data_IF_602824788786
#
_entry.id   IF_602824788786
#
_cell.length_a   1.000
_cell.length_b   1.000
_cell.length_c   1.000
_cell.angle_alpha   90.00
_cell.angle_beta   90.00
_cell.angle_gamma   90.00
#
_symmetry.space_group_name_H-M   'P 1'
#
loop_
_entity.id
_entity.type
_entity.pdbx_description
1 polymer ?
#
# COMPACT_ATOMS: atom_id res chain seq x y z
N UNK A 1 -23.84 -23.85 48.94
CA UNK A 1 -23.56 -23.88 47.81
C UNK A 1 -25.00 -24.30 46.73
N UNK A 2 -25.38 -23.58 46.55
CA UNK A 2 -26.59 -24.12 45.60
C UNK A 2 -26.31 -24.91 44.01
N UNK A 3 -27.06 -25.66 43.78
CA UNK A 3 -26.90 -26.22 42.31
C UNK A 3 -28.17 -25.87 42.09
N UNK A 4 -27.86 -25.73 41.05
CA UNK A 4 -29.02 -25.07 39.78
C UNK A 4 -29.24 -26.31 38.97
N UNK A 5 -30.60 -27.00 38.71
CA UNK A 5 -31.17 -28.05 38.16
C UNK A 5 -31.78 -27.13 36.70
N UNK A 6 -30.66 -27.11 35.90
CA UNK A 6 -31.67 -26.61 34.86
C UNK A 6 -31.79 -27.98 33.52
N UNK A 7 -33.22 -27.80 33.52
CA UNK A 7 -33.68 -29.09 33.17
C UNK A 7 -33.13 -29.15 31.59
N UNK A 8 -32.71 -29.78 30.90
CA UNK A 8 -32.66 -30.04 29.50
C UNK A 8 -33.56 -30.10 28.82
N UNK A 9 -34.14 -29.14 28.29
CA UNK A 9 -35.53 -29.22 27.45
C UNK A 9 -34.74 -30.37 26.12
N UNK A 10 -36.41 -31.35 26.05
CA UNK A 10 -35.77 -32.17 24.74
C UNK A 10 -36.38 -31.44 23.42
N UNK A 11 -35.52 -31.72 22.66
CA UNK A 11 -35.36 -31.64 20.93
C UNK A 11 -36.44 -31.98 20.65
N UNK A 12 -37.28 -30.54 20.25
CA UNK A 12 -39.02 -31.37 19.15
C UNK A 12 -38.30 -32.02 17.74
N UNK A 13 -39.11 -33.14 17.65
CA UNK A 13 -39.23 -33.87 16.75
C UNK A 13 -39.47 -33.02 14.95
N UNK A 14 -39.00 -33.77 13.95
CA UNK A 14 -39.29 -32.76 12.77
C UNK A 14 -40.68 -32.51 12.54
N UNK A 15 -41.09 -33.47 12.76
CA UNK A 15 -42.96 -33.10 12.42
C UNK A 15 -43.61 -32.15 12.99
N UNK A 16 -43.19 -31.89 14.70
CA UNK A 16 -43.62 -31.01 15.82
C UNK A 16 -43.15 -29.55 15.15
N UNK A 17 -41.71 -29.61 15.06
CA UNK A 17 -40.83 -28.27 14.33
C UNK A 17 -41.83 -27.74 13.18
N UNK A 18 -42.38 -28.84 12.04
CA UNK A 18 -42.72 -28.52 10.86
C UNK A 18 -44.45 -28.16 11.17
N UNK A 19 -45.16 -28.95 11.70
CA UNK A 19 -46.57 -28.02 12.70
C UNK A 19 -46.58 -26.52 13.47
N UNK A 20 -45.01 -26.11 14.22
CA UNK A 20 -45.42 -25.33 14.53
C UNK A 20 -44.70 -24.11 13.85
N UNK A 21 -44.11 -24.19 12.90
CA UNK A 21 -44.00 -23.87 11.41
C UNK A 21 -45.04 -22.92 11.18
N UNK A 22 -45.67 -24.03 10.40
CA UNK A 22 -47.19 -24.07 9.67
C UNK A 22 -48.02 -23.37 11.05
N UNK A 23 -48.52 -23.47 11.97
CA UNK A 23 -49.03 -22.53 12.52
C UNK A 23 -48.02 -20.91 13.28
N UNK A 24 -46.89 -20.90 13.12
CA UNK A 24 -46.31 -19.62 13.07
C UNK A 24 -46.66 -18.54 11.96
N UNK A 25 -46.76 -19.24 10.70
CA UNK A 25 -47.01 -18.77 9.63
C UNK A 25 -48.69 -18.24 9.74
N UNK A 26 -49.98 -18.89 9.82
CA UNK A 26 -50.77 -18.97 9.65
C UNK A 26 -50.92 -17.44 11.10
N UNK A 27 -49.93 -17.26 12.22
CA UNK A 27 -50.48 -15.95 13.18
C UNK A 27 -49.50 -15.34 12.37
N UNK A 28 -48.47 -14.91 11.79
CA UNK A 28 -48.21 -13.93 10.55
C UNK A 28 -48.51 -13.70 9.28
N UNK A 29 -49.58 -14.56 8.95
CA UNK A 29 -50.84 -13.97 7.93
C UNK A 29 -51.39 -12.84 8.22
N UNK A 30 -51.87 -12.46 9.21
CA UNK A 30 -52.51 -11.21 9.46
C UNK A 30 -51.38 -10.43 10.68
N UNK A 31 -50.39 -10.43 10.31
CA UNK A 31 -49.39 -9.70 10.73
C UNK A 31 -48.64 -8.72 10.07
N UNK A 32 -48.67 -7.49 10.23
CA UNK A 32 -47.85 -6.81 9.58
C UNK A 32 -46.21 -7.15 9.81
N UNK A 33 -45.35 -6.37 8.88
CA UNK A 33 -44.06 -6.90 9.24
C UNK A 33 -43.73 -6.18 10.43
N UNK A 34 -42.56 -6.52 11.56
CA UNK A 34 -42.29 -5.12 12.56
C UNK A 34 -42.07 -4.14 12.10
N UNK A 35 -41.87 -3.36 13.23
CA UNK A 35 -41.31 -2.19 12.72
C UNK A 35 -39.75 -1.75 12.62
N UNK A 36 -39.23 -1.22 11.99
CA UNK A 36 -37.88 -1.40 11.59
C UNK A 36 -37.18 -0.68 12.72
N UNK A 37 -35.94 -1.13 13.21
CA UNK A 37 -35.35 -1.05 14.46
C UNK A 37 -34.49 0.38 13.96
N UNK A 38 -35.02 0.99 13.91
CA UNK A 38 -34.02 2.53 13.56
C UNK A 38 -33.47 3.11 14.77
N UNK A 39 -34.05 2.81 15.55
CA UNK A 39 -33.99 3.50 17.28
C UNK A 39 -33.19 2.82 17.83
N UNK A 40 -32.97 1.65 17.63
CA UNK A 40 -31.75 1.06 18.56
C UNK A 40 -30.14 1.26 18.29
N UNK A 41 -29.67 2.47 17.52
CA UNK A 41 -28.92 2.81 17.91
C UNK A 41 -28.33 3.55 19.46
N UNK A 42 -28.35 2.02 20.15
CA UNK A 42 -28.42 2.11 21.69
C UNK A 42 -26.77 2.93 21.54
N UNK A 43 -26.39 3.72 21.97
CA UNK A 43 -25.66 4.86 22.47
C UNK A 43 -25.12 3.55 23.83
N UNK A 44 -23.82 2.81 23.21
CA UNK A 44 -23.43 1.86 24.37
C UNK A 44 -22.15 1.75 24.42
N UNK A 45 -21.27 2.98 24.16
CA UNK A 45 -20.08 2.92 24.06
C UNK A 45 -19.53 3.59 24.83
N UNK A 46 -20.15 3.62 26.14
CA UNK A 46 -18.65 4.40 26.97
C UNK A 46 -18.55 2.84 27.97
N UNK A 47 -16.79 2.85 27.56
CA UNK A 47 -16.36 2.04 28.08
C UNK A 47 -16.42 0.19 27.32
N UNK A 48 -15.33 0.49 25.94
CA UNK A 48 -14.58 -0.70 25.17
C UNK A 48 -13.37 -0.56 25.00
N UNK A 49 -12.21 -0.15 26.03
CA UNK A 49 -11.01 -0.69 24.78
C UNK A 49 -10.88 -1.54 24.34
N UNK A 50 -10.41 -1.83 23.03
CA UNK A 50 -9.83 -3.06 22.49
C UNK A 50 -10.51 -3.66 21.71
N UNK A 51 -11.64 -3.56 20.52
CA UNK A 51 -12.83 -4.11 19.59
C UNK A 51 -12.32 -3.66 18.33
N UNK A 52 -11.90 -3.54 17.53
CA UNK A 52 -11.71 -3.44 15.96
C UNK A 52 -13.17 -3.42 15.24
N UNK A 53 -14.34 -2.52 15.92
CA UNK A 53 -15.47 -2.36 15.81
C UNK A 53 -15.71 -1.61 14.18
N UNK A 54 -15.91 -2.27 13.13
CA UNK A 54 -15.85 -1.78 11.74
C UNK A 54 -16.39 -0.52 11.33
N UNK A 55 -16.02 0.54 11.35
CA UNK A 55 -16.71 1.51 11.32
C UNK A 55 -17.74 1.66 10.13
N UNK A 56 -18.62 2.69 9.87
CA UNK A 56 -19.34 2.85 9.10
C UNK A 56 -18.70 3.59 7.55
N UNK A 57 -18.45 3.32 6.63
CA UNK A 57 -17.44 4.08 5.64
C UNK A 57 -18.35 5.41 5.63
N UNK A 58 -19.48 5.66 5.85
CA UNK A 58 -20.06 6.78 5.35
C UNK A 58 -20.06 8.28 6.64
N UNK A 59 -18.85 7.56 8.03
CA UNK A 59 -18.75 8.34 9.18
C UNK A 59 -17.54 8.46 8.94
N UNK A 60 -17.12 9.97 8.75
CA UNK A 60 -15.41 10.25 8.28
C UNK A 60 -15.02 10.27 9.53
N UNK A 61 -13.74 10.34 9.47
CA UNK A 61 -12.73 10.52 10.94
C UNK A 61 -13.36 11.56 11.69
N UNK A 62 -14.02 11.93 12.81
CA UNK A 62 -14.15 12.51 13.97
C UNK A 62 -13.09 12.97 14.92
N UNK A 63 -12.03 12.11 14.29
CA UNK A 63 -10.28 12.45 15.94
C UNK A 63 -10.89 13.87 15.94
N UNK A 64 -10.57 14.67 16.86
CA UNK A 64 -10.35 16.00 16.93
C UNK A 64 -8.72 16.23 16.64
N UNK A 65 -7.75 17.04 15.74
CA UNK A 65 -6.75 17.72 15.79
C UNK A 65 -6.36 18.92 16.60
N UNK A 66 -5.88 19.20 17.26
CA UNK A 66 -5.14 20.33 17.80
C UNK A 66 -4.52 21.31 17.02
N UNK A 67 -5.08 22.32 17.44
CA UNK A 67 -4.90 23.33 16.47
C UNK A 67 -3.27 23.82 16.78
N UNK A 68 -2.59 23.52 17.82
CA UNK A 68 -1.46 24.14 18.13
C UNK A 68 -0.35 23.00 18.27
N UNK A 69 0.41 23.59 17.33
CA UNK A 69 1.94 22.90 17.58
C UNK A 69 2.78 22.72 18.80
N UNK A 70 2.35 21.89 19.70
CA UNK A 70 2.97 21.47 20.77
C UNK A 70 4.27 20.67 20.14
N UNK A 71 5.35 20.83 20.41
CA UNK A 71 6.81 19.91 20.25
C UNK A 71 6.35 18.81 21.23
N UNK A 72 5.57 18.37 21.69
CA UNK A 72 5.12 17.48 23.21
C UNK A 72 5.70 15.94 21.65
N UNK A 73 6.66 15.86 22.50
CA UNK A 73 7.24 14.35 21.92
C UNK A 73 6.84 13.03 22.69
N UNK A 74 5.81 12.65 21.59
CA UNK A 74 5.09 11.55 21.59
C UNK A 74 6.15 10.40 22.04
N UNK A 75 5.84 10.11 23.63
CA UNK A 75 7.03 9.14 23.73
C UNK A 75 6.64 7.53 23.32
N UNK A 76 6.93 7.39 22.26
CA UNK A 76 6.96 6.45 21.09
C UNK A 76 7.41 5.21 22.29
N UNK A 77 6.56 4.04 22.70
CA UNK A 77 7.01 2.81 23.51
C UNK A 77 8.30 2.05 22.29
N UNK A 78 8.76 1.49 23.06
CA UNK A 78 9.87 0.94 22.08
C UNK A 78 9.48 -0.17 21.56
N UNK A 79 9.37 0.26 20.19
CA UNK A 79 9.19 -0.63 19.35
C UNK A 79 9.83 -1.65 19.25
N UNK A 80 10.36 -3.00 19.25
CA UNK A 80 11.14 -3.83 18.74
C UNK A 80 11.64 -3.25 17.26
N UNK A 81 12.79 -3.22 17.39
CA UNK A 81 13.91 -2.59 15.97
C UNK A 81 13.73 -3.42 14.95
N UNK A 82 12.86 -2.80 14.48
CA UNK A 82 12.89 -2.98 12.73
C UNK A 82 14.32 -3.17 12.02
N UNK A 83 14.68 -4.33 11.93
CA UNK A 83 16.19 -3.91 10.80
C UNK A 83 15.86 -2.75 9.97
N UNK A 84 17.10 -1.67 9.86
CA UNK A 84 17.35 -0.79 9.29
C UNK A 84 16.61 -0.65 8.28
N UNK A 85 15.56 0.07 7.69
CA UNK A 85 14.40 0.42 6.80
C UNK A 85 15.70 0.73 5.73
N UNK A 86 16.07 0.29 4.68
CA UNK A 86 17.38 0.76 3.56
C UNK A 86 16.01 2.08 3.31
N UNK A 87 16.31 3.31 3.45
CA UNK A 87 15.77 4.56 2.44
C UNK A 87 15.69 3.65 0.92
N UNK A 88 14.70 2.97 0.62
CA UNK A 88 14.17 3.07 -0.67
C UNK A 88 14.22 4.68 -1.24
N UNK A 89 15.58 4.39 -1.49
CA UNK A 89 16.13 5.49 -3.15
C UNK A 89 15.61 5.01 -3.96
N UNK A 90 14.34 5.69 -4.71
CA UNK A 90 14.08 5.16 -6.21
C UNK A 90 15.61 4.86 -6.62
N UNK A 91 15.16 3.76 -7.90
CA UNK A 91 16.06 3.61 -9.19
C UNK A 91 16.60 5.12 -9.16
N UNK A 92 16.26 5.78 -9.70
CA UNK A 92 15.99 6.98 -10.55
C UNK A 92 16.97 8.45 -9.59
N UNK A 93 16.48 8.14 -8.33
CA UNK A 93 17.53 8.75 -7.42
C UNK A 93 19.23 8.16 -7.14
N UNK A 94 19.02 6.83 -7.13
CA UNK A 94 20.29 6.24 -6.39
C UNK A 94 21.00 6.60 -7.80
N UNK A 95 20.77 6.79 -8.76
CA UNK A 95 21.43 6.74 -10.58
C UNK A 95 21.86 8.47 -9.85
N UNK A 96 20.75 9.69 -9.86
CA UNK A 96 21.31 10.74 -10.07
C UNK A 96 22.36 11.05 -9.06
N UNK A 97 22.63 10.01 -7.79
CA UNK A 97 23.38 10.66 -6.26
C UNK A 97 25.11 9.65 -7.11
N UNK A 98 24.52 8.26 -7.99
CA UNK A 98 26.15 8.05 -8.75
C UNK A 98 26.79 8.84 -9.64
N UNK A 99 25.93 9.28 -10.72
CA UNK A 99 26.30 10.54 -11.34
C UNK A 99 27.00 11.46 -11.41
N UNK A 100 26.07 12.24 -9.85
CA UNK A 100 27.28 12.97 -8.73
C UNK A 100 28.09 12.91 -7.99
N UNK A 101 28.57 11.69 -8.40
CA UNK A 101 30.16 11.41 -7.02
C UNK A 101 31.72 12.04 -7.72
N UNK A 102 31.93 12.56 -7.05
CA UNK A 102 32.72 13.52 -7.40
C UNK A 102 33.94 12.70 -7.62
N UNK A 103 34.61 11.50 -6.75
CA UNK A 103 35.22 10.25 -7.01
C UNK A 103 34.92 9.62 -8.37
N UNK A 104 34.16 9.53 -8.91
CA UNK A 104 33.52 8.68 -10.11
C UNK A 104 34.33 9.77 -11.22
N UNK A 105 34.03 10.94 -11.09
CA UNK A 105 34.03 12.20 -12.28
C UNK A 105 35.63 12.18 -11.87
N UNK A 106 36.37 12.45 -10.76
CA UNK A 106 38.11 12.33 -11.35
C UNK A 106 38.35 11.14 -12.02
N UNK A 107 38.10 10.08 -11.37
CA UNK A 107 38.76 9.00 -12.49
C UNK A 107 38.16 8.90 -13.80
N UNK A 108 36.92 9.26 -14.31
CA UNK A 108 36.80 9.08 -15.74
C UNK A 108 37.69 10.43 -16.56
N UNK A 109 38.30 11.66 -15.81
CA UNK A 109 38.92 12.76 -15.87
C UNK A 109 40.23 11.75 -16.13
N UNK A 110 40.85 11.58 -15.27
CA UNK A 110 42.19 10.14 -15.29
C UNK A 110 42.21 9.73 -17.02
N UNK A 111 40.63 8.95 -16.88
CA UNK A 111 40.80 7.76 -18.03
C UNK A 111 40.80 8.75 -19.42
N UNK A 112 40.37 9.60 -19.21
CA UNK A 112 40.43 10.83 -20.58
C UNK A 112 42.10 11.34 -20.37
N UNK A 113 42.60 11.49 -19.82
CA UNK A 113 43.71 11.89 -20.31
C UNK A 113 45.05 10.80 -20.10
N UNK A 114 44.66 9.01 -20.20
CA UNK A 114 45.25 8.49 -20.55
C UNK A 114 45.80 7.98 -19.50
N UNK A 115 45.81 8.70 -18.43
CA UNK A 115 46.79 8.25 -17.09
C UNK A 115 46.68 7.07 -16.51
N UNK A 116 47.39 6.48 -15.33
CA UNK A 116 47.04 4.83 -15.19
C UNK A 116 46.77 5.20 -14.01
N UNK A 117 45.76 3.84 -13.99
CA UNK A 117 44.72 4.05 -12.94
C UNK A 117 45.46 2.72 -12.36
N UNK A 118 45.13 2.54 -10.41
CA UNK A 118 45.58 1.74 -9.67
C UNK A 118 44.31 1.00 -10.01
N UNK A 119 45.03 -0.85 -9.50
CA UNK A 119 44.03 -1.51 -9.30
C UNK A 119 42.96 -1.30 -8.51
N UNK A 120 42.77 -0.70 -7.61
CA UNK A 120 41.59 -0.56 -6.53
C UNK A 120 40.69 0.82 -6.86
N UNK A 121 41.43 1.88 -8.11
CA UNK A 121 40.43 2.70 -8.98
C UNK A 121 39.46 2.08 -9.69
N UNK A 122 40.39 1.44 -10.60
CA UNK A 122 39.72 0.34 -12.05
C UNK A 122 38.39 -0.11 -10.97
N UNK A 123 38.79 -1.06 -10.24
CA UNK A 123 38.10 -2.12 -9.63
C UNK A 123 36.32 -0.90 -8.91
N UNK A 124 36.62 0.06 -8.59
CA UNK A 124 35.91 0.91 -8.40
C UNK A 124 35.00 1.55 -9.08
N UNK A 125 35.97 2.18 -10.80
CA UNK A 125 35.04 2.35 -11.34
C UNK A 125 34.28 1.05 -12.34
N UNK A 126 35.24 0.11 -12.29
CA UNK A 126 33.98 -1.00 -13.08
C UNK A 126 32.86 -1.41 -12.31
N UNK A 127 32.65 -1.45 -10.87
CA UNK A 127 31.84 -1.33 -10.00
C UNK A 127 31.03 -0.37 -9.98
N UNK A 128 31.29 0.83 -10.05
CA UNK A 128 30.63 1.79 -10.45
C UNK A 128 29.44 1.83 -11.51
N UNK A 129 30.02 1.68 -12.59
CA UNK A 129 29.80 1.78 -14.19
C UNK A 129 28.53 0.37 -14.17
N UNK A 130 28.82 -0.84 -13.42
CA UNK A 130 27.97 -2.19 -13.20
C UNK A 130 26.82 -1.72 -12.80
N UNK A 131 26.98 -1.05 -11.56
CA UNK A 131 25.87 -0.66 -11.05
C UNK A 131 24.95 0.37 -11.61
N UNK A 132 25.04 1.17 -12.68
CA UNK A 132 24.55 2.69 -13.22
C UNK A 132 23.63 1.56 -14.45
N UNK A 133 24.52 0.84 -14.73
CA UNK A 133 23.76 -0.20 -16.08
C UNK A 133 22.81 -1.06 -15.12
N UNK A 134 22.97 -1.85 -14.22
CA UNK A 134 22.02 -2.12 -13.49
C UNK A 134 20.45 -1.38 -13.17
N UNK A 135 20.49 0.07 -12.55
CA UNK A 135 19.73 0.59 -12.74
C UNK A 135 19.22 1.43 -13.65
N UNK A 136 19.68 1.33 -15.37
CA UNK A 136 19.62 1.81 -16.49
C UNK A 136 18.32 0.67 -16.88
N UNK A 137 18.75 -0.65 -16.41
CA UNK A 137 17.96 -1.91 -17.06
C UNK A 137 16.86 -1.58 -16.08
N UNK A 138 16.45 -1.37 -14.96
CA UNK A 138 15.71 -1.36 -13.95
C UNK A 138 14.77 0.12 -14.18
N UNK A 139 15.24 0.52 -14.68
CA UNK A 139 14.65 1.56 -15.31
C UNK A 139 13.73 2.01 -16.49
N UNK A 140 13.93 0.50 -17.38
CA UNK A 140 13.74 0.11 -18.53
C UNK A 140 14.60 0.87 -20.11
N UNK A 141 15.35 0.91 -19.50
CA UNK A 141 16.39 1.82 -20.62
C UNK A 141 17.73 0.78 -21.15
N UNK A 142 16.58 -0.68 -21.63
CA UNK A 142 17.64 -2.08 -22.20
C UNK A 142 18.44 -1.28 -23.35
N UNK A 143 19.78 -1.96 -23.62
CA UNK A 143 20.71 -1.51 -25.10
C UNK A 143 19.89 -2.31 -25.99
N UNK A 144 18.56 -3.07 -26.13
CA UNK A 144 17.73 -3.16 -26.96
C UNK A 144 16.75 -2.63 -27.52
N UNK A 145 16.43 -1.26 -26.64
CA UNK A 145 15.57 -0.72 -26.69
C UNK A 145 15.94 0.87 -27.68
N UNK A 146 17.63 0.95 -27.26
CA UNK A 146 18.19 1.70 -28.41
C UNK A 146 18.71 1.92 -29.27
N UNK A 147 18.44 0.42 -30.42
CA UNK A 147 18.39 0.22 -31.39
C UNK A 147 17.05 0.43 -32.57
N UNK A 148 15.57 0.34 -31.30
CA UNK A 148 14.17 0.70 -31.94
C UNK A 148 14.41 2.02 -31.95
N UNK A 149 15.11 3.09 -31.47
CA UNK A 149 14.46 4.39 -32.01
C UNK A 149 15.16 4.94 -32.86
N UNK A 150 16.08 4.55 -33.34
CA UNK A 150 16.29 5.16 -34.54
C UNK A 150 15.74 4.69 -35.94
N UNK A 151 14.03 4.23 -35.81
CA UNK A 151 13.07 3.49 -36.71
C UNK A 151 12.06 4.56 -36.12
N UNK A 152 11.86 5.61 -34.80
CA UNK A 152 10.69 6.45 -34.91
C UNK A 152 10.75 7.61 -35.44
N UNK A 153 12.08 7.85 -35.78
CA UNK A 153 11.71 9.66 -36.51
C UNK A 153 11.49 9.66 -37.76
N UNK A 154 11.48 8.71 -38.58
CA UNK A 154 10.70 8.78 -39.61
C UNK A 154 9.13 8.37 -39.78
N UNK A 155 8.85 8.44 -38.57
CA UNK A 155 7.19 8.67 -38.57
C UNK A 155 6.78 9.59 -38.35
N UNK A 156 7.25 10.85 -37.67
CA UNK A 156 7.15 12.14 -37.07
C UNK A 156 7.13 12.75 -38.47
N UNK A 157 7.41 12.97 -39.35
CA UNK A 157 7.59 13.29 -40.99
C UNK A 157 6.25 13.51 -41.51
N UNK A 158 5.96 11.96 -41.66
CA UNK A 158 4.69 11.74 -41.92
C UNK A 158 3.03 12.21 -40.83
N UNK A 159 3.13 12.62 -40.05
CA UNK A 159 2.27 13.49 -39.22
C UNK A 159 2.17 14.68 -39.85
N UNK A 160 3.35 15.30 -39.43
CA UNK A 160 4.06 17.10 -40.05
C UNK A 160 3.16 17.44 -41.54
N UNK A 161 3.16 16.23 -42.15
CA UNK A 161 2.45 16.11 -43.60
C UNK A 161 1.11 16.46 -43.57
N UNK A 162 0.19 15.35 -42.59
CA UNK A 162 -0.86 15.59 -42.62
C UNK A 162 -1.82 16.69 -41.84
N UNK A 163 -0.44 17.32 -41.23
CA UNK A 163 -1.57 18.89 -40.58
C UNK A 163 -1.12 19.30 -41.38
N UNK A 164 0.16 19.89 -42.72
CA UNK A 164 -0.06 21.18 -43.26
C UNK A 164 -0.89 20.81 -44.64
N UNK A 165 -1.84 20.20 -44.98
CA UNK A 165 -2.48 20.17 -45.74
C UNK A 165 -4.17 20.70 -45.56
N UNK A 166 -4.67 21.03 -44.17
CA UNK A 166 -5.88 21.55 -43.97
C UNK A 166 -5.48 23.35 -44.01
#
# INVERSE_FOLDING_TARGET
MLKNNSKLKSKKSRQEINEESRELKRKRKHKGLPSGSRFNNGESNKNKNTSKVIKDPRVGSKKPISLIVEDSSNRVKPVKQSKPSKTFLSPQQELEQLENDPKLDMLLDLVEQNSQLTKEQQAYLDSKLNRIDELMQELGYTDDDFDEFEDQDEKKEDIVSLLKRN
#
